data_IF_064433688704
#
_entry.id   IF_064433688704
#
_cell.length_a   1.000
_cell.length_b   1.000
_cell.length_c   1.000
_cell.angle_alpha   90.00
_cell.angle_beta   90.00
_cell.angle_gamma   90.00
#
_symmetry.space_group_name_H-M   'P 1'
#
loop_
_entity.id
_entity.type
_entity.pdbx_description
1 polymer ?
#
# COMPACT_ATOMS: atom_id res chain seq x y z
N UNK A 1 11.03 8.24 38.13
CA UNK A 1 11.16 8.02 37.20
C UNK A 1 10.59 7.94 36.15
N UNK A 2 10.11 6.74 35.96
CA UNK A 2 8.68 6.27 34.69
C UNK A 2 7.71 7.58 34.60
N UNK A 3 7.11 8.14 35.97
CA UNK A 3 5.60 9.17 35.21
C UNK A 3 6.58 10.65 34.89
N UNK A 4 7.78 11.02 35.56
CA UNK A 4 8.55 12.06 35.26
C UNK A 4 8.70 11.84 33.35
N UNK A 5 8.94 11.03 33.05
CA UNK A 5 9.85 10.44 31.65
C UNK A 5 8.00 10.41 31.01
N UNK A 6 7.28 10.15 31.26
CA UNK A 6 5.73 9.93 30.69
C UNK A 6 5.20 11.89 30.73
N UNK A 7 5.15 12.11 31.69
CA UNK A 7 4.75 13.71 31.65
C UNK A 7 5.79 14.47 30.98
N UNK A 8 7.18 14.12 30.74
CA UNK A 8 7.83 14.58 29.80
C UNK A 8 7.38 14.49 28.00
N UNK A 9 7.39 13.46 27.89
CA UNK A 9 6.77 12.73 26.34
C UNK A 9 5.53 13.23 26.02
N UNK A 10 4.61 13.46 27.17
CA UNK A 10 3.20 13.59 26.59
C UNK A 10 2.94 15.52 26.73
N UNK A 11 4.23 16.13 27.07
CA UNK A 11 4.22 17.31 27.04
C UNK A 11 5.16 17.70 26.05
N UNK A 12 5.94 16.71 25.15
CA UNK A 12 6.47 17.43 24.27
C UNK A 12 6.16 17.02 23.17
N UNK A 13 5.42 16.91 22.68
CA UNK A 13 4.62 16.51 21.42
C UNK A 13 3.20 16.70 21.39
N UNK A 14 2.93 17.65 20.30
CA UNK A 14 1.04 17.68 20.01
C UNK A 14 1.04 16.08 19.48
N UNK A 15 -0.26 15.48 19.90
CA UNK A 15 -0.95 14.78 19.45
C UNK A 15 -1.92 15.27 17.99
N UNK A 16 -1.60 15.33 17.16
CA UNK A 16 -2.45 15.47 15.95
C UNK A 16 -2.48 14.42 15.13
N UNK A 17 -3.61 15.21 14.02
CA UNK A 17 -4.15 14.09 13.04
C UNK A 17 -3.18 14.02 11.70
N UNK A 18 -2.39 14.67 12.07
CA UNK A 18 -1.06 14.55 10.95
C UNK A 18 -0.07 13.32 10.84
N UNK A 19 -0.37 12.45 12.18
CA UNK A 19 0.40 11.44 12.28
C UNK A 19 -0.39 10.28 11.46
N UNK A 20 -2.11 10.08 11.43
CA UNK A 20 -2.62 9.34 10.68
C UNK A 20 -2.45 9.85 9.07
N UNK A 21 -2.45 10.59 8.62
CA UNK A 21 -1.89 11.17 7.04
C UNK A 21 -0.33 10.61 6.66
N UNK A 22 0.26 10.34 8.02
CA UNK A 22 1.35 10.25 7.67
C UNK A 22 1.94 8.88 7.47
N UNK A 23 0.83 8.02 8.03
CA UNK A 23 0.84 6.48 7.79
C UNK A 23 0.51 5.90 6.32
N UNK A 24 -0.22 6.87 5.35
CA UNK A 24 -0.68 7.24 3.99
C UNK A 24 0.61 7.44 2.85
N UNK A 25 0.93 9.03 3.71
CA UNK A 25 2.03 9.86 2.44
C UNK A 25 3.71 9.38 2.88
N UNK A 26 4.04 8.80 4.10
CA UNK A 26 5.23 8.79 4.27
C UNK A 26 5.52 7.15 5.06
N UNK A 27 5.62 6.78 4.03
CA UNK A 27 6.17 5.21 3.99
C UNK A 27 7.78 5.30 4.80
N UNK A 28 7.44 5.60 6.02
CA UNK A 28 8.93 5.67 6.42
C UNK A 28 9.84 4.35 7.35
N UNK A 29 10.52 4.12 7.39
CA UNK A 29 11.16 2.86 8.16
C UNK A 29 12.83 3.55 8.88
N UNK A 30 11.89 4.32 9.97
CA UNK A 30 12.82 5.06 11.20
C UNK A 30 13.40 7.08 10.30
N UNK A 31 14.15 6.50 9.28
CA UNK A 31 14.95 7.58 8.76
C UNK A 31 14.52 6.87 7.02
N UNK A 32 14.44 6.26 6.52
CA UNK A 32 14.73 6.14 5.34
C UNK A 32 13.64 5.41 4.74
N UNK A 33 13.07 6.56 3.23
CA UNK A 33 11.92 5.98 2.49
C UNK A 33 11.82 4.81 1.89
N UNK A 34 10.80 3.72 1.80
CA UNK A 34 10.10 2.66 1.54
C UNK A 34 9.56 3.03 -0.29
N UNK A 35 10.79 3.18 -1.14
CA UNK A 35 10.03 3.23 -2.49
C UNK A 35 9.25 2.17 -2.90
N UNK A 36 10.10 1.18 -2.57
CA UNK A 36 8.70 -0.26 -2.90
C UNK A 36 6.91 -0.02 -3.06
N UNK A 37 6.68 0.89 -1.90
CA UNK A 37 5.39 1.40 -1.80
C UNK A 37 3.79 0.33 -1.58
N UNK A 38 5.02 -1.24 -0.88
CA UNK A 38 3.70 -2.18 -0.63
C UNK A 38 2.67 -1.61 0.28
N UNK A 39 3.09 -0.52 1.50
CA UNK A 39 2.92 -0.10 2.33
C UNK A 39 0.90 0.35 1.64
N UNK A 40 1.41 1.24 0.49
CA UNK A 40 0.00 1.55 0.13
C UNK A 40 -1.15 0.12 -0.28
N UNK A 41 -0.11 -0.70 -1.02
CA UNK A 41 -0.76 -2.07 -1.24
C UNK A 41 -1.30 -2.67 0.08
N UNK A 42 -1.19 -2.77 1.10
CA UNK A 42 -1.17 -3.09 2.51
C UNK A 42 -2.96 -2.80 3.03
N UNK A 43 -2.51 -1.01 2.99
CA UNK A 43 -3.73 -0.33 3.30
C UNK A 43 -4.91 -0.97 2.32
N UNK A 44 -4.86 -0.28 0.85
CA UNK A 44 -5.75 -0.44 -0.03
C UNK A 44 -6.72 -2.33 0.45
N UNK A 45 -5.89 -3.73 0.96
CA UNK A 45 -5.92 -4.70 0.71
C UNK A 45 -6.66 -5.10 2.05
N UNK A 46 -6.40 -4.06 3.05
CA UNK A 46 -6.79 -4.56 4.90
C UNK A 46 -8.33 -3.85 4.28
N UNK A 47 -8.21 -2.43 3.67
CA UNK A 47 -9.80 -1.78 3.05
C UNK A 47 -10.71 -2.78 2.87
N UNK A 48 -10.07 -3.72 1.88
CA UNK A 48 -11.07 -4.97 1.17
C UNK A 48 -11.67 -6.46 2.32
N UNK A 49 -10.72 -6.24 3.07
CA UNK A 49 -11.39 -7.71 4.39
C UNK A 49 -12.77 -7.89 4.87
N UNK A 50 -12.84 -6.53 5.40
CA UNK A 50 -14.65 -6.34 6.32
C UNK A 50 -15.45 -6.65 5.08
N UNK A 51 -15.23 -6.54 3.59
CA UNK A 51 -16.58 -6.83 3.11
C UNK A 51 -17.07 -7.64 2.27
N UNK A 52 -15.71 -9.07 2.62
CA UNK A 52 -16.33 -10.26 1.91
C UNK A 52 -16.43 -11.61 2.71
N UNK A 53 -15.58 -11.49 4.18
CA UNK A 53 -15.44 -12.42 4.88
C UNK A 53 -15.02 -11.83 6.40
N UNK A 54 -15.98 -10.86 7.14
CA UNK A 54 -15.88 -9.86 8.34
C UNK A 54 -15.35 -10.85 9.30
N UNK A 55 -15.79 -12.05 9.62
CA UNK A 55 -16.15 -13.03 10.68
C UNK A 55 -14.84 -13.50 10.73
N UNK A 56 -14.08 -14.07 9.70
CA UNK A 56 -12.72 -14.79 8.94
C UNK A 56 -11.28 -14.15 9.00
N UNK A 57 -11.85 -13.39 9.19
CA UNK A 57 -10.37 -11.55 9.15
C UNK A 57 -10.55 -11.29 10.43
N UNK A 58 -11.72 -11.35 11.37
CA UNK A 58 -11.86 -10.64 12.55
C UNK A 58 -10.32 -10.06 13.47
N UNK A 59 -9.78 -11.47 13.42
CA UNK A 59 -8.28 -11.59 14.02
C UNK A 59 -7.48 -10.59 13.44
N UNK A 60 -7.31 -10.28 12.22
CA UNK A 60 -6.31 -9.34 11.91
C UNK A 60 -6.71 -8.09 11.20
N UNK A 61 -8.12 -8.20 11.53
CA UNK A 61 -8.60 -6.66 11.58
C UNK A 61 -8.76 -5.92 13.15
N UNK A 62 -9.14 -6.71 14.43
CA UNK A 62 -9.32 -6.56 15.56
C UNK A 62 -7.69 -6.04 15.84
N UNK A 63 -6.36 -6.93 15.45
CA UNK A 63 -5.76 -6.37 16.00
C UNK A 63 -4.65 -4.85 14.79
N UNK A 64 -4.94 -4.91 13.84
CA UNK A 64 -4.76 -3.62 13.15
C UNK A 64 -5.60 -2.30 13.47
N UNK A 65 -6.77 -2.78 13.68
CA UNK A 65 -7.71 -1.51 14.40
C UNK A 65 -7.17 -1.20 15.84
N UNK A 66 -6.40 -2.31 16.74
CA UNK A 66 -6.29 -1.61 17.92
C UNK A 66 -5.05 -1.24 18.03
N UNK A 67 -4.21 -1.62 17.28
CA UNK A 67 -2.59 -0.76 17.00
C UNK A 67 -3.02 0.02 16.24
N UNK A 68 -3.73 0.76 15.56
CA UNK A 68 -4.60 1.86 14.26
C UNK A 68 -4.65 2.73 15.91
N UNK A 69 -5.47 2.49 17.05
CA UNK A 69 -6.38 3.58 17.80
C UNK A 69 -5.23 3.85 18.92
N UNK A 70 -4.03 3.01 19.46
CA UNK A 70 -2.92 3.11 20.09
C UNK A 70 -2.20 4.16 19.14
N UNK A 71 -2.16 4.29 17.81
CA UNK A 71 -0.83 5.17 16.94
C UNK A 71 -1.74 6.41 17.34
N UNK A 72 -3.04 6.69 16.63
CA UNK A 72 -3.57 8.02 16.95
C UNK A 72 -3.52 8.56 18.18
N UNK A 73 -3.67 8.05 19.67
CA UNK A 73 -3.87 8.56 20.72
C UNK A 73 -1.84 8.95 21.70
N UNK A 74 -1.40 7.89 21.34
CA UNK A 74 -0.24 7.57 21.53
C UNK A 74 0.95 8.50 20.83
N UNK A 75 1.40 8.28 19.42
CA UNK A 75 2.00 8.58 18.66
C UNK A 75 1.97 10.29 17.71
N UNK A 76 2.95 11.02 18.02
CA UNK A 76 3.23 12.22 17.47
C UNK A 76 3.79 12.12 16.11
N UNK A 77 3.42 12.95 15.21
CA UNK A 77 3.78 13.15 13.61
C UNK A 77 5.84 13.63 14.15
N UNK A 78 6.67 12.96 14.05
CA UNK A 78 7.96 13.15 14.05
C UNK A 78 9.15 12.68 13.09
N UNK A 79 9.83 13.48 12.41
CA UNK A 79 10.84 13.07 12.27
C UNK A 79 11.52 12.12 13.13
N UNK A 80 12.10 10.67 13.01
CA UNK A 80 12.79 9.53 13.64
C UNK A 80 11.54 8.43 14.33
N UNK A 81 10.16 8.99 14.27
CA UNK A 81 8.95 7.94 14.90
C UNK A 81 8.73 7.12 13.86
N UNK A 82 9.46 6.96 12.78
CA UNK A 82 8.68 5.66 11.60
C UNK A 82 8.60 4.72 11.90
N UNK A 83 9.64 3.71 13.14
CA UNK A 83 9.40 2.80 14.09
C UNK A 83 8.14 2.31 14.48
N UNK A 84 7.55 3.46 14.72
CA UNK A 84 5.97 2.92 15.48
C UNK A 84 4.74 2.65 14.43
N UNK A 85 5.37 2.42 13.14
CA UNK A 85 4.57 1.85 12.14
C UNK A 85 4.92 0.60 11.88
N UNK A 86 5.77 0.11 12.49
CA UNK A 86 6.30 -1.29 12.29
C UNK A 86 5.38 -2.02 12.62
N UNK A 87 4.03 -2.43 13.84
CA UNK A 87 3.58 -3.18 14.36
C UNK A 87 2.35 -3.33 13.08
N UNK A 88 2.19 -2.59 12.21
CA UNK A 88 1.16 -2.33 11.39
C UNK A 88 1.93 -3.74 10.27
N UNK A 89 2.43 -4.04 10.04
CA UNK A 89 3.70 -4.75 9.12
C UNK A 89 2.96 -5.68 8.78
N UNK A 90 2.99 -7.02 9.88
CA UNK A 90 2.60 -8.14 9.50
C UNK A 90 1.49 -8.15 9.21
N UNK A 91 0.31 -7.81 9.73
CA UNK A 91 -0.65 -7.03 9.34
C UNK A 91 -1.63 -7.10 7.73
N UNK A 92 -0.59 -5.95 7.54
CA UNK A 92 -0.52 -5.33 5.83
C UNK A 92 0.07 -6.29 4.96
N UNK A 93 1.14 -7.73 5.41
CA UNK A 93 1.79 -8.11 4.08
C UNK A 93 0.28 -9.64 4.45
N UNK A 94 0.03 -9.84 5.45
CA UNK A 94 -1.11 -11.02 5.48
C UNK A 94 -2.78 -10.20 4.74
N UNK A 95 -2.78 -9.18 4.57
CA UNK A 95 -3.85 -8.63 3.77
C UNK A 95 -3.30 -8.38 2.72
N UNK A 96 -2.32 -8.46 2.19
CA UNK A 96 -1.80 -8.48 0.73
C UNK A 96 -2.24 -9.92 0.25
N UNK A 97 -1.89 -10.76 1.24
CA UNK A 97 -1.36 -12.36 0.96
C UNK A 97 -3.32 -12.87 0.18
N UNK A 98 -4.07 -12.46 1.05
CA UNK A 98 -5.23 -12.51 0.99
C UNK A 98 -5.82 -11.84 -0.33
N UNK A 99 -5.44 -10.36 -0.40
CA UNK A 99 -5.97 -10.27 -1.87
C UNK A 99 -5.11 -10.70 -3.23
N UNK A 100 -4.36 -10.96 -2.89
CA UNK A 100 -3.12 -11.54 -4.35
C UNK A 100 -4.10 -13.37 -3.87
N UNK A 101 -4.73 -13.76 -3.31
CA UNK A 101 -5.40 -14.89 -3.40
C UNK A 101 -6.52 -15.12 -3.87
N UNK A 102 -7.28 -13.99 -3.06
CA UNK A 102 -9.04 -13.78 -3.06
C UNK A 102 -9.60 -12.86 -4.75
N UNK A 103 -8.56 -11.79 -5.05
CA UNK A 103 -9.24 -10.91 -5.59
C UNK A 103 -7.92 -10.96 -6.52
N UNK A 104 -6.88 -10.77 -6.48
CA UNK A 104 -6.39 -10.36 -7.93
C UNK A 104 -6.42 -11.45 -9.32
N UNK A 105 -6.70 -11.08 -10.43
CA UNK A 105 -7.27 -11.91 -11.82
C UNK A 105 -8.93 -12.68 -10.98
N UNK A 106 -9.52 -12.70 -10.41
CA UNK A 106 -10.41 -12.87 -10.16
C UNK A 106 -11.67 -12.33 -10.34
N UNK A 107 -11.26 -10.70 -9.69
CA UNK A 107 -12.19 -9.54 -9.40
C UNK A 107 -11.64 -9.08 -10.05
N UNK A 108 -11.71 -8.59 -11.50
CA UNK A 108 -11.42 -7.48 -12.58
C UNK A 108 -11.58 -5.76 -11.85
N UNK A 109 -12.69 -5.80 -10.83
CA UNK A 109 -13.06 -4.21 -10.55
C UNK A 109 -11.96 -4.07 -9.70
N UNK A 110 -11.56 -5.16 -8.69
CA UNK A 110 -11.08 -5.04 -7.36
C UNK A 110 -9.15 -4.71 -8.02
N UNK A 111 -9.06 -5.37 -8.81
CA UNK A 111 -7.56 -5.63 -10.06
C UNK A 111 -7.46 -4.21 -10.08
N UNK A 112 -8.77 -3.63 -10.82
CA UNK A 112 -8.26 -2.57 -11.91
C UNK A 112 -7.64 -1.22 -10.17
N UNK A 113 -9.07 -1.13 -9.48
CA UNK A 113 -8.72 -0.42 -8.50
C UNK A 113 -7.61 -0.12 -7.46
N UNK A 114 -6.69 -1.83 -7.34
CA UNK A 114 -5.53 -1.76 -6.97
C UNK A 114 -4.14 -1.21 -7.78
N UNK A 115 -4.47 -1.67 -9.04
CA UNK A 115 -3.54 -1.10 -10.08
C UNK A 115 -3.49 0.75 -10.52
N UNK A 116 -4.57 1.24 -10.06
CA UNK A 116 -5.03 2.58 -10.31
C UNK A 116 -4.19 3.45 -8.32
N UNK A 117 -4.95 2.54 -7.62
CA UNK A 117 -4.41 3.14 -6.62
C UNK A 117 -3.07 3.18 -6.06
N UNK A 118 -2.71 1.70 -5.89
CA UNK A 118 -1.27 1.57 -5.83
C UNK A 118 -0.86 1.99 -6.91
N UNK A 119 -0.89 1.75 -8.07
CA UNK A 119 0.18 1.86 -9.19
C UNK A 119 0.71 3.29 -9.25
N UNK A 120 -0.59 4.21 -9.27
CA UNK A 120 -0.45 5.74 -9.45
C UNK A 120 0.57 6.42 -8.13
N UNK A 121 0.47 5.97 -7.41
CA UNK A 121 1.59 6.25 -6.06
C UNK A 121 2.74 5.80 -6.50
N UNK A 122 2.87 4.71 -6.93
CA UNK A 122 4.00 3.97 -7.39
C UNK A 122 4.63 4.66 -8.78
N UNK A 123 3.81 5.20 -9.63
CA UNK A 123 4.43 5.67 -10.84
C UNK A 123 5.13 7.24 -10.49
N UNK A 124 4.26 7.96 -9.37
CA UNK A 124 4.59 9.14 -9.44
C UNK A 124 5.56 8.79 -8.24
N UNK A 125 5.75 8.95 -7.00
CA UNK A 125 6.79 8.73 -5.77
C UNK A 125 7.81 8.34 -6.10
N UNK A 126 7.79 7.04 -6.81
CA UNK A 126 8.95 6.14 -6.75
C UNK A 126 9.42 5.78 -8.00
N UNK A 127 8.59 5.44 -9.15
CA UNK A 127 9.26 5.25 -10.66
C UNK A 127 9.65 6.45 -11.12
N UNK A 128 8.67 7.62 -11.12
CA UNK A 128 9.52 8.51 -11.79
C UNK A 128 10.77 9.03 -11.06
N UNK A 129 10.67 9.27 -10.34
CA UNK A 129 11.60 9.76 -9.58
C UNK A 129 13.30 9.23 -9.71
N UNK A 130 13.14 7.33 -9.52
CA UNK A 130 14.11 6.30 -9.97
C UNK A 130 14.54 6.33 -11.37
N UNK A 131 13.15 5.92 -12.52
CA UNK A 131 13.78 5.91 -13.37
C UNK A 131 13.38 7.02 -14.74
N UNK A 132 13.09 8.61 -13.75
CA UNK A 132 13.05 9.49 -15.07
C UNK A 132 11.98 9.33 -16.00
N UNK A 133 10.43 8.72 -15.74
CA UNK A 133 9.41 8.44 -16.45
C UNK A 133 8.69 9.93 -17.12
N UNK A 134 8.62 10.11 -18.45
CA UNK A 134 7.31 10.59 -19.32
C UNK A 134 6.27 10.47 -18.91
N UNK A 135 5.28 11.88 -19.22
CA UNK A 135 4.06 11.76 -19.13
C UNK A 135 3.56 10.80 -20.14
N UNK A 136 3.82 10.67 -21.35
CA UNK A 136 3.36 9.63 -22.10
C UNK A 136 3.90 7.99 -21.65
N UNK A 137 4.93 8.07 -20.56
CA UNK A 137 4.67 6.69 -20.10
C UNK A 137 3.45 6.60 -19.36
N UNK A 138 3.14 7.24 -18.36
CA UNK A 138 2.30 7.36 -17.31
C UNK A 138 1.18 7.38 -17.85
N UNK A 139 0.62 7.66 -18.96
CA UNK A 139 -1.16 7.32 -20.13
C UNK A 139 -0.56 5.97 -20.09
N UNK A 140 -0.09 5.59 -21.34
CA UNK A 140 0.26 4.30 -21.71
C UNK A 140 -0.19 3.37 -19.92
N UNK A 141 1.04 3.32 -19.15
CA UNK A 141 0.38 2.91 -17.92
C UNK A 141 -0.74 2.61 -17.51
N UNK A 142 -1.60 3.96 -17.38
CA UNK A 142 -3.22 3.89 -17.28
C UNK A 142 -3.74 3.47 -18.06
N UNK A 143 -3.98 3.77 -19.39
CA UNK A 143 -4.47 3.07 -20.36
C UNK A 143 -4.37 1.70 -20.33
N UNK A 144 -3.35 0.87 -20.21
CA UNK A 144 -2.99 -0.71 -20.08
C UNK A 144 -3.95 -1.42 -18.89
N UNK A 145 -3.97 -0.44 -17.98
CA UNK A 145 -4.20 -0.95 -16.77
C UNK A 145 -5.97 -1.28 -17.25
N UNK A 146 -6.62 -0.23 -17.66
CA UNK A 146 -8.08 -0.23 -17.97
C UNK A 146 -8.25 -1.21 -18.97
N UNK A 147 -7.13 -2.14 -19.64
CA UNK A 147 -7.66 -3.49 -20.30
C UNK A 147 -8.03 -4.43 -19.24
N UNK A 148 -7.89 -4.23 -18.02
CA UNK A 148 -8.17 -5.05 -16.98
C UNK A 148 -9.79 -5.32 -16.99
N UNK A 149 -10.59 -4.55 -17.20
CA UNK A 149 -11.81 -3.83 -16.61
C UNK A 149 -12.54 -4.38 -18.05
N UNK A 150 -12.21 -4.86 -19.42
CA UNK A 150 -12.71 -5.04 -20.70
C UNK A 150 -13.63 -6.72 -19.85
N UNK A 151 -13.21 -7.57 -19.56
CA UNK A 151 -14.00 -8.89 -19.36
C UNK A 151 -15.33 -8.41 -18.20
N UNK A 152 -15.68 -7.36 -18.17
CA UNK A 152 -16.51 -7.15 -17.41
C UNK A 152 -17.49 -6.23 -17.88
N UNK A 153 -17.47 -5.96 -19.38
CA UNK A 153 -18.29 -5.34 -20.20
C UNK A 153 -18.85 -6.15 -21.03
N UNK A 154 -17.21 -7.34 -21.85
CA UNK A 154 -17.22 -8.48 -22.75
C UNK A 154 -17.00 -10.04 -22.26
N UNK A 155 -18.05 -10.42 -21.63
CA UNK A 155 -17.75 -12.03 -20.27
C UNK A 155 -17.67 -12.97 -21.74
N UNK A 156 -16.60 -13.53 -22.68
CA UNK A 156 -15.91 -14.04 -23.28
C UNK A 156 -14.77 -14.78 -23.13
N UNK A 157 -14.64 -15.95 -23.29
CA UNK A 157 -13.18 -16.88 -23.21
C UNK A 157 -12.00 -15.92 -22.99
N UNK A 158 -11.74 -15.19 -24.23
CA UNK A 158 -10.47 -14.78 -24.92
C UNK A 158 -10.27 -13.50 -24.00
N UNK A 159 -11.71 -12.57 -23.82
CA UNK A 159 -11.70 -11.25 -22.70
C UNK A 159 -10.88 -11.53 -21.09
N UNK A 160 -11.51 -12.42 -20.80
CA UNK A 160 -11.03 -13.39 -19.47
C UNK A 160 -9.81 -13.83 -19.32
N UNK A 161 -8.92 -14.31 -20.30
CA UNK A 161 -8.11 -14.64 -20.31
C UNK A 161 -7.12 -13.72 -20.93
N UNK A 162 -7.21 -12.62 -21.56
CA UNK A 162 -6.38 -11.26 -21.50
C UNK A 162 -6.32 -10.81 -20.18
N UNK A 163 -7.89 -10.07 -19.65
CA UNK A 163 -7.74 -9.76 -18.31
C UNK A 163 -7.10 -10.57 -17.41
N UNK A 164 -7.01 -11.72 -16.99
CA UNK A 164 -6.02 -12.37 -16.35
C UNK A 164 -4.44 -12.00 -17.05
N UNK A 165 -4.32 -12.52 -17.83
CA UNK A 165 -2.64 -12.32 -18.31
C UNK A 165 -2.28 -10.20 -18.21
N UNK A 166 -3.26 -9.22 -18.22
CA UNK A 166 -2.49 -8.17 -18.17
C UNK A 166 -2.87 -8.11 -16.47
N UNK A 167 -3.17 -8.77 -16.03
CA UNK A 167 -3.29 -8.56 -14.53
C UNK A 167 -2.13 -9.30 -14.03
N UNK A 168 -1.73 -10.38 -14.33
CA UNK A 168 -0.45 -11.03 -13.96
C UNK A 168 0.70 -10.59 -14.22
N UNK A 169 0.59 -9.49 -15.68
CA UNK A 169 1.88 -9.38 -16.02
C UNK A 169 2.12 -7.63 -15.45
N UNK A 170 0.66 -6.84 -14.80
CA UNK A 170 1.25 -5.95 -13.94
C UNK A 170 1.62 -5.78 -13.08
N UNK A 171 1.13 -7.05 -12.21
CA UNK A 171 1.76 -7.93 -11.00
C UNK A 171 3.22 -7.72 -11.17
N UNK A 172 3.49 -8.86 -11.82
CA UNK A 172 4.51 -9.00 -11.99
C UNK A 172 5.84 -8.13 -12.55
N UNK A 173 5.26 -6.89 -13.45
CA UNK A 173 5.61 -5.42 -13.46
C UNK A 173 6.33 -4.76 -11.80
N UNK A 174 5.19 -4.87 -11.17
CA UNK A 174 5.31 -4.01 -9.90
C UNK A 174 6.25 -4.54 -9.13
N UNK A 175 6.00 -6.17 -9.29
CA UNK A 175 7.04 -6.93 -8.62
C UNK A 175 8.64 -6.29 -9.15
N UNK A 176 8.97 -6.43 -10.64
CA UNK A 176 10.42 -5.97 -10.64
C UNK A 176 10.49 -4.84 -11.32
N UNK A 177 9.81 -3.81 -11.15
CA UNK A 177 10.06 -2.62 -10.81
C UNK A 177 10.74 -1.90 -9.74
N UNK A 178 9.81 -2.08 -8.84
CA UNK A 178 10.17 -2.01 -7.07
C UNK A 178 11.75 -2.67 -6.96
N UNK A 179 11.54 -3.79 -7.09
CA UNK A 179 12.81 -4.47 -6.98
C UNK A 179 14.07 -4.23 -7.92
N UNK A 180 13.95 -3.42 -8.69
CA UNK A 180 15.07 -2.27 -9.82
C UNK A 180 14.86 -1.00 -9.08
N UNK A 181 14.26 -0.50 -8.54
CA UNK A 181 14.57 0.67 -8.18
C UNK A 181 14.54 0.85 -6.62
N UNK A 182 14.93 -0.44 -6.03
CA UNK A 182 15.76 -1.00 -4.71
C UNK A 182 17.09 -0.51 -5.28
N UNK A 183 17.16 -1.39 -6.34
CA UNK A 183 18.70 -1.68 -6.18
C UNK A 183 19.27 -0.38 -7.14
N UNK A 184 18.51 0.82 -7.71
CA UNK A 184 19.19 1.79 -8.12
C UNK A 184 19.47 2.76 -7.36
N UNK A 185 18.49 3.00 -6.03
CA UNK A 185 18.10 3.62 -5.16
C UNK A 185 19.81 3.52 -3.88
N UNK A 186 20.83 3.86 -4.67
CA UNK A 186 22.34 4.26 -3.79
C UNK A 186 21.58 5.09 -3.14
N UNK A 187 21.78 5.14 -1.85
CA UNK A 187 22.23 6.57 -0.71
C UNK A 187 22.70 7.04 -1.59
N UNK A 188 22.27 8.45 -2.20
CA UNK A 188 23.24 9.92 -2.20
C UNK A 188 23.14 10.05 -0.75
#
# INVERSE_FOLDING_TARGET
>A
MFLGLWGLQLNRYDISFSSVYALFQKPYLADRFFLDGWIYWGWFSFILLPLKEFKKHLFVISALISYFLVFIIAIPDEGGHGWYRYPFYPFLIISIALFIKEYLARNFLYTFLFLVIVGTGQLELTWKVTFGFSYPIFRLAIFSWGLVLIPLYLSNKKTLKMGKVVSYAWFFIFILMNIWAVMIYNEM
#
